data_IF_866382507989
#
_entry.id   IF_866382507989
#
_cell.length_a   1.000
_cell.length_b   1.000
_cell.length_c   1.000
_cell.angle_alpha   90.00
_cell.angle_beta   90.00
_cell.angle_gamma   90.00
#
_symmetry.space_group_name_H-M   'P 1'
#
loop_
_entity.id
_entity.type
_entity.pdbx_description
1 polymer ?
#
# COMPACT_ATOMS: atom_id res chain seq x y z
N UNK A 1 0.50 6.59 6.16
CA UNK A 1 -0.68 7.61 6.08
C UNK A 1 -0.98 8.61 7.22
N UNK A 2 -0.66 9.65 6.78
CA UNK A 2 -1.45 10.98 8.19
C UNK A 2 -2.73 11.35 7.40
N UNK A 3 -3.86 12.15 8.58
CA UNK A 3 -4.58 12.49 7.77
C UNK A 3 -4.45 14.28 7.40
N UNK A 4 -3.63 14.72 8.28
CA UNK A 4 -2.94 16.51 8.07
C UNK A 4 -2.70 16.32 6.71
N UNK A 5 -2.00 15.21 6.00
CA UNK A 5 -1.37 15.16 4.87
C UNK A 5 -2.40 14.53 3.07
N UNK A 6 -3.92 14.94 3.81
CA UNK A 6 -4.69 14.26 2.70
C UNK A 6 -4.76 15.72 1.33
N UNK A 7 -4.15 15.02 0.07
CA UNK A 7 -4.37 15.85 -0.99
C UNK A 7 -3.36 16.38 -1.21
N UNK A 8 -2.44 16.24 -0.81
CA UNK A 8 -0.80 16.79 -1.28
C UNK A 8 -0.70 15.91 -2.73
N UNK A 9 0.70 16.33 -3.23
CA UNK A 9 1.08 16.11 -4.74
C UNK A 9 1.35 14.19 -4.46
N UNK A 10 1.15 13.75 -3.37
CA UNK A 10 2.06 12.06 -3.53
C UNK A 10 0.38 11.70 -3.45
N UNK A 11 -0.44 12.09 -2.63
CA UNK A 11 -1.93 11.70 -2.73
C UNK A 11 -2.12 11.51 -4.23
N UNK A 12 -2.27 12.71 -4.79
CA UNK A 12 -2.63 13.14 -6.17
C UNK A 12 -2.11 11.97 -6.93
N UNK A 13 -0.52 11.69 -6.77
CA UNK A 13 -0.07 10.57 -7.92
C UNK A 13 -0.41 9.29 -7.47
N UNK A 14 -1.10 9.07 -6.16
CA UNK A 14 -1.21 7.77 -5.36
C UNK A 14 -2.57 7.52 -5.97
N UNK A 15 -3.24 8.26 -5.81
CA UNK A 15 -4.98 7.89 -6.47
C UNK A 15 -4.97 8.48 -7.79
N UNK A 16 -4.11 8.63 -8.28
CA UNK A 16 -4.12 8.77 -9.91
C UNK A 16 -3.81 7.69 -10.42
N UNK A 17 -2.52 6.60 -9.97
CA UNK A 17 -1.74 5.34 -10.15
C UNK A 17 -3.20 4.18 -9.87
N UNK A 18 -3.68 4.30 -8.56
CA UNK A 18 -4.58 3.41 -8.53
C UNK A 18 -5.87 3.57 -9.13
N UNK A 19 -6.82 4.55 -9.76
CA UNK A 19 -7.65 4.90 -10.66
C UNK A 19 -6.91 4.53 -11.77
N UNK A 20 -5.71 4.90 -12.64
CA UNK A 20 -5.70 4.03 -13.90
C UNK A 20 -5.33 2.25 -13.32
N UNK A 21 -4.73 1.85 -12.85
CA UNK A 21 -4.30 0.31 -12.84
C UNK A 21 -6.15 -0.13 -12.31
N UNK A 22 -6.70 0.60 -11.69
CA UNK A 22 -7.89 -0.16 -11.45
C UNK A 22 -9.12 -0.28 -12.52
N UNK A 23 -8.26 0.68 -13.88
CA UNK A 23 -9.71 0.72 -14.42
C UNK A 23 -10.90 1.51 -13.83
N UNK A 24 -10.55 2.78 -13.37
CA UNK A 24 -11.55 3.35 -12.59
C UNK A 24 -12.60 2.61 -11.61
N UNK A 25 -12.13 1.89 -11.17
CA UNK A 25 -13.59 0.92 -10.38
C UNK A 25 -13.66 -0.81 -11.42
N UNK A 26 -12.90 -1.44 -12.24
CA UNK A 26 -13.10 -2.50 -12.90
C UNK A 26 -12.52 -4.08 -11.86
N UNK A 27 -11.07 -3.47 -11.27
CA UNK A 27 -10.81 -4.05 -10.61
C UNK A 27 -11.23 -3.88 -8.97
N UNK A 28 -11.17 -4.79 -7.94
CA UNK A 28 -11.70 -4.16 -6.60
C UNK A 28 -10.62 -4.10 -6.30
N UNK A 29 -10.43 -2.64 -5.42
CA UNK A 29 -9.72 -2.28 -4.66
C UNK A 29 -9.99 -2.43 -3.34
N UNK A 30 -8.50 -2.54 -2.57
CA UNK A 30 -8.30 -2.50 -1.33
C UNK A 30 -7.66 -2.14 -0.97
N UNK A 31 -7.72 -1.21 0.57
CA UNK A 31 -6.70 -0.11 0.72
C UNK A 31 -6.62 -0.11 2.08
N UNK A 32 -5.04 -0.36 2.64
CA UNK A 32 -4.71 -0.24 4.14
C UNK A 32 -4.13 0.70 3.77
N UNK A 33 -4.97 2.04 4.62
CA UNK A 33 -4.01 3.12 4.66
C UNK A 33 -2.77 3.27 5.61
N UNK A 34 -2.51 2.22 6.63
CA UNK A 34 -1.54 2.46 7.75
C UNK A 34 -1.58 3.71 8.40
N UNK A 35 -2.57 4.29 9.16
CA UNK A 35 -3.00 5.31 9.64
C UNK A 35 -1.62 6.11 10.65
N UNK A 36 -0.96 6.77 10.96
CA UNK A 36 -0.15 7.00 12.22
C UNK A 36 -0.88 8.10 12.42
N UNK A 37 -0.79 8.76 13.93
CA UNK A 37 -1.39 10.00 14.60
C UNK A 37 -0.74 10.98 13.65
N UNK A 38 -1.54 12.09 13.80
CA UNK A 38 -1.17 13.49 12.96
C UNK A 38 -0.04 13.75 13.86
N UNK A 39 0.89 14.79 13.03
CA UNK A 39 2.23 15.28 13.81
C UNK A 39 2.09 16.77 14.03
N UNK A 40 2.37 17.35 14.87
CA UNK A 40 2.51 19.30 15.00
C UNK A 40 3.14 19.51 13.90
N UNK A 41 3.81 19.63 12.87
CA UNK A 41 4.14 20.17 11.95
C UNK A 41 3.84 21.04 11.26
N UNK A 42 3.78 22.06 11.76
CA UNK A 42 3.29 23.30 10.70
C UNK A 42 3.12 23.27 9.06
N UNK A 43 4.08 22.70 8.19
CA UNK A 43 4.54 22.56 6.96
C UNK A 43 3.26 22.08 6.49
N UNK A 44 2.36 23.32 6.11
CA UNK A 44 1.48 22.91 4.85
C UNK A 44 1.93 22.00 4.05
N UNK A 45 1.40 20.77 3.73
CA UNK A 45 1.71 19.66 2.76
C UNK A 45 1.85 20.08 1.28
N UNK A 46 2.33 19.90 0.42
CA UNK A 46 2.60 20.20 -0.56
C UNK A 46 1.29 20.40 -1.75
N UNK A 47 1.04 21.32 -1.29
CA UNK A 47 -0.73 21.45 -2.14
C UNK A 47 -0.57 22.32 -3.39
N UNK A 48 0.65 23.71 -3.34
CA UNK A 48 0.74 24.40 -4.60
C UNK A 48 0.81 24.05 -5.80
N UNK A 49 0.60 22.70 -5.89
CA UNK A 49 0.11 21.82 -7.23
C UNK A 49 -1.20 22.47 -7.71
N UNK A 50 -2.09 22.61 -6.81
CA UNK A 50 -3.51 22.73 -6.96
C UNK A 50 -3.82 24.00 -7.63
N UNK A 51 -2.71 24.86 -7.88
CA UNK A 51 -2.45 26.33 -8.01
C UNK A 51 -1.88 26.38 -9.96
N UNK A 52 -1.48 25.16 -10.54
CA UNK A 52 -1.29 25.19 -11.50
C UNK A 52 -1.80 23.72 -12.41
N UNK A 53 -2.93 24.52 -12.88
CA UNK A 53 -3.94 23.57 -13.01
C UNK A 53 -3.68 22.69 -14.94
N UNK A 54 -2.87 24.19 -15.38
CA UNK A 54 -2.45 23.12 -17.14
C UNK A 54 -1.51 22.30 -16.72
N UNK A 55 -0.83 21.95 -15.99
CA UNK A 55 0.35 20.71 -15.29
C UNK A 55 -0.37 20.03 -15.07
N UNK A 56 -1.57 19.73 -14.33
CA UNK A 56 -1.67 18.79 -13.78
C UNK A 56 -2.76 17.76 -14.25
N UNK A 57 -4.03 19.29 -13.94
CA UNK A 57 -5.51 18.94 -14.03
C UNK A 57 -5.38 17.72 -15.85
N UNK A 58 -4.80 18.09 -16.60
CA UNK A 58 -4.74 17.16 -17.47
C UNK A 58 -4.40 15.77 -17.61
N UNK A 59 -4.01 15.24 -16.70
CA UNK A 59 -3.59 13.85 -16.46
C UNK A 59 -4.90 13.17 -15.54
N UNK A 60 -5.66 13.65 -14.72
CA UNK A 60 -6.75 13.37 -14.25
C UNK A 60 -7.90 14.28 -13.77
N UNK A 61 -8.56 15.50 -14.31
CA UNK A 61 -9.37 16.16 -14.30
C UNK A 61 -10.61 16.07 -13.04
N UNK A 62 -11.46 14.58 -13.25
CA UNK A 62 -11.83 14.73 -11.95
C UNK A 62 -10.96 14.74 -10.61
N UNK A 63 -10.11 13.92 -10.53
CA UNK A 63 -9.21 13.91 -9.37
C UNK A 63 -8.96 15.04 -8.89
N UNK A 64 -8.14 15.91 -9.60
CA UNK A 64 -7.64 16.99 -9.45
C UNK A 64 -8.79 18.17 -8.89
N UNK A 65 -9.80 18.30 -9.69
CA UNK A 65 -10.56 19.23 -9.26
C UNK A 65 -11.16 19.00 -7.96
N UNK A 66 -11.63 17.82 -7.16
CA UNK A 66 -12.11 16.80 -5.80
C UNK A 66 -10.95 16.84 -5.11
N UNK A 67 -9.34 17.38 -5.21
CA UNK A 67 -8.32 17.56 -4.03
C UNK A 67 -8.43 19.11 -4.27
N UNK A 68 -8.47 19.40 -5.19
CA UNK A 68 -8.49 21.31 -4.96
C UNK A 68 -9.86 21.69 -4.67
N UNK A 69 -11.06 21.25 -4.47
CA UNK A 69 -11.97 21.34 -3.58
C UNK A 69 -11.85 21.38 -1.71
N UNK A 70 -11.98 19.86 -1.88
CA UNK A 70 -11.29 19.74 -0.23
C UNK A 70 -9.99 20.42 0.08
N UNK A 71 -8.80 20.47 -0.59
CA UNK A 71 -7.65 21.66 0.12
C UNK A 71 -8.03 22.79 0.66
N UNK A 72 -8.94 23.66 -0.76
CA UNK A 72 -9.47 24.99 -0.53
C UNK A 72 -10.24 24.87 0.92
N UNK A 73 -11.51 24.19 0.92
CA UNK A 73 -11.96 24.11 2.18
C UNK A 73 -11.90 23.80 3.37
N UNK A 74 -10.13 23.60 3.38
CA UNK A 74 -9.53 22.90 4.71
C UNK A 74 -10.05 21.72 5.08
N UNK A 75 -10.62 20.97 4.35
CA UNK A 75 -11.38 19.62 4.76
C UNK A 75 -10.68 18.61 4.25
N UNK A 76 -9.75 17.87 5.44
CA UNK A 76 -8.66 16.81 5.04
C UNK A 76 -8.85 15.65 5.78
N UNK A 77 -8.93 14.88 5.36
CA UNK A 77 -9.01 13.03 6.61
C UNK A 77 -9.56 12.38 4.78
N UNK A 78 -9.17 10.72 5.31
CA UNK A 78 -9.01 10.13 4.50
C UNK A 78 -10.47 9.45 4.60
N UNK A 79 -11.52 10.11 5.79
CA UNK A 79 -13.23 9.94 5.54
C UNK A 79 -13.74 10.67 4.31
N UNK A 80 -12.84 12.00 3.72
CA UNK A 80 -13.29 12.61 2.59
C UNK A 80 -13.18 11.56 1.14
N UNK A 81 -12.05 11.09 1.15
CA UNK A 81 -11.82 10.18 0.01
C UNK A 81 -12.40 9.02 0.65
N UNK A 82 -12.60 8.20 1.42
CA UNK A 82 -13.50 7.37 1.40
C UNK A 82 -15.00 7.58 1.16
N UNK A 83 -15.43 8.49 1.99
CA UNK A 83 -17.06 8.98 1.42
C UNK A 83 -17.48 9.60 -0.08
N UNK A 84 -16.47 9.98 -0.99
CA UNK A 84 -16.60 10.99 -2.14
C UNK A 84 -16.75 10.00 -3.16
N UNK A 85 -16.53 8.75 -3.58
CA UNK A 85 -16.42 7.82 -4.43
C UNK A 85 -15.39 8.06 -5.95
N UNK A 86 -14.05 8.76 -4.86
CA UNK A 86 -13.41 9.36 -5.70
C UNK A 86 -11.81 8.17 -6.51
N UNK A 87 -12.25 6.61 -5.20
CA UNK A 87 -11.66 5.47 -5.61
C UNK A 87 -13.01 5.15 -5.82
N UNK A 88 -13.60 4.45 -6.87
CA UNK A 88 -14.90 3.78 -6.97
C UNK A 88 -14.59 2.20 -6.50
N UNK A 89 -15.41 1.50 -5.76
CA UNK A 89 -15.59 0.61 -5.52
C UNK A 89 -14.55 -0.52 -4.54
N UNK A 90 -13.81 0.99 -3.68
CA UNK A 90 -12.72 0.53 -2.76
C UNK A 90 -12.94 0.07 -1.41
N UNK A 91 -12.78 -1.36 -0.86
CA UNK A 91 -13.00 -1.55 0.51
C UNK A 91 -11.64 -0.28 0.86
N UNK A 92 -11.85 -0.29 2.34
CA UNK A 92 -11.00 0.59 2.84
C UNK A 92 -11.22 -0.11 4.94
N UNK A 93 -9.27 0.17 4.88
CA UNK A 93 -9.29 -0.13 6.37
C UNK A 93 -8.64 1.23 7.07
N UNK A 94 -8.83 1.23 8.07
CA UNK A 94 -9.12 3.15 8.38
C UNK A 94 -8.18 3.41 9.48
N UNK A 95 -8.46 1.93 10.72
CA UNK A 95 -8.00 2.11 11.58
C UNK A 95 -6.18 2.79 12.24
N UNK A 96 -5.92 3.48 13.14
CA UNK A 96 -4.54 3.83 13.92
C UNK A 96 -3.65 2.20 13.68
N UNK A 97 -2.55 2.44 12.70
CA UNK A 97 -1.59 1.48 13.32
C UNK A 97 -0.74 1.74 14.52
N UNK A 98 -0.77 0.57 15.18
CA UNK A 98 0.01 0.30 16.66
C UNK A 98 1.33 0.06 15.89
N UNK A 99 2.37 0.37 17.12
CA UNK A 99 3.81 -0.11 16.66
C UNK A 99 4.62 -1.15 17.91
N UNK A 100 3.40 -1.47 18.55
CA UNK A 100 3.38 -2.68 19.68
C UNK A 100 3.06 -3.88 18.82
N UNK A 101 3.99 -5.28 18.68
CA UNK A 101 3.29 -6.55 18.29
C UNK A 101 2.22 -6.98 18.40
N UNK A 102 1.79 -6.81 19.04
CA UNK A 102 0.58 -7.81 19.19
C UNK A 102 -0.86 -6.85 18.60
N UNK A 103 -0.42 -5.41 19.19
CA UNK A 103 -1.83 -4.33 18.32
C UNK A 103 -1.52 -4.60 17.13
N UNK A 104 -0.05 -4.52 16.42
CA UNK A 104 -0.07 -4.53 14.78
C UNK A 104 -0.28 -6.27 14.50
N UNK A 105 -0.14 -7.28 14.73
CA UNK A 105 -1.17 -8.45 14.58
C UNK A 105 -2.30 -8.26 14.26
N UNK A 106 -2.84 -7.62 15.82
CA UNK A 106 -4.66 -7.57 15.50
C UNK A 106 -5.11 -6.53 14.65
N UNK A 107 -4.58 -5.50 13.95
CA UNK A 107 -4.40 -4.37 12.94
C UNK A 107 -4.41 -5.32 11.76
N UNK A 108 -3.19 -5.85 11.53
CA UNK A 108 -3.15 -6.87 9.98
C UNK A 108 -4.26 -8.09 10.11
N UNK A 109 -4.75 -8.64 10.47
CA UNK A 109 -5.90 -9.54 10.95
C UNK A 109 -7.12 -8.70 10.37
N UNK A 110 -7.68 -7.39 10.99
CA UNK A 110 -8.34 -7.01 10.56
C UNK A 110 -8.46 -6.23 9.14
N UNK A 111 -7.15 -5.75 8.96
CA UNK A 111 -6.92 -5.34 7.27
C UNK A 111 -7.30 -6.30 6.26
N UNK A 112 -7.08 -7.45 6.66
CA UNK A 112 -6.86 -8.37 5.64
C UNK A 112 -8.46 -9.10 5.62
N UNK A 113 -9.07 -9.22 6.75
CA UNK A 113 -10.93 -9.66 6.45
C UNK A 113 -11.36 -8.02 5.51
N UNK A 114 -11.02 -7.04 6.06
CA UNK A 114 -11.83 -5.89 5.80
C UNK A 114 -11.32 -5.84 4.11
N UNK A 115 -10.12 -6.36 3.52
CA UNK A 115 -9.96 -5.96 2.02
C UNK A 115 -9.94 -7.85 1.58
N UNK A 116 -10.37 -8.80 2.03
CA UNK A 116 -10.38 -9.90 1.62
C UNK A 116 -10.96 -10.62 0.21
N UNK A 117 -11.99 -9.42 0.00
CA UNK A 117 -12.68 -9.41 -0.98
C UNK A 117 -12.06 -8.51 -2.51
N UNK A 118 -10.79 -7.73 -2.50
CA UNK A 118 -10.06 -7.12 -3.06
C UNK A 118 -8.83 -7.75 -4.59
N UNK A 119 -8.86 -7.87 -5.29
CA UNK A 119 -7.91 -8.11 -6.69
C UNK A 119 -7.00 -7.50 -6.26
N UNK A 120 -6.56 -6.19 -5.76
CA UNK A 120 -5.40 -5.42 -5.66
C UNK A 120 -5.70 -4.41 -4.74
N UNK A 121 -4.66 -4.74 -3.63
CA UNK A 121 -4.23 -4.19 -2.40
C UNK A 121 -3.48 -3.05 -2.19
N UNK A 122 -3.98 -2.27 -2.09
CA UNK A 122 -2.47 -1.00 -1.75
C UNK A 122 -2.39 -0.79 -0.44
N UNK A 123 -1.07 -0.53 0.25
CA UNK A 123 -0.92 -0.24 1.60
C UNK A 123 0.06 1.29 1.10
N UNK A 124 -0.32 1.49 1.86
CA UNK A 124 0.05 3.15 2.28
C UNK A 124 0.95 3.88 3.86
N UNK A 125 2.01 3.25 3.77
CA UNK A 125 3.05 3.26 4.98
C UNK A 125 3.61 4.68 4.53
N UNK A 126 4.25 5.64 6.06
CA UNK A 126 4.67 6.83 5.65
C UNK A 126 6.15 6.51 4.74
N UNK A 127 6.75 5.75 5.14
CA UNK A 127 8.34 5.09 4.84
C UNK A 127 8.63 3.93 4.16
N UNK A 128 7.72 3.37 3.48
CA UNK A 128 7.64 2.21 2.76
C UNK A 128 8.08 0.52 3.33
N UNK A 129 8.69 -0.02 2.64
CA UNK A 129 8.98 -1.10 3.50
C UNK A 129 9.87 -0.99 4.99
N UNK A 130 9.70 -1.90 5.62
CA UNK A 130 10.89 -2.11 6.58
C UNK A 130 12.27 -2.38 6.50
N UNK A 131 13.14 -1.99 7.82
CA UNK A 131 14.58 -1.66 7.60
C UNK A 131 14.78 -2.31 8.75
N UNK A 132 16.04 -2.68 8.66
CA UNK A 132 16.81 -3.51 9.59
C UNK A 132 16.94 -2.87 11.21
N UNK A 133 17.32 -1.60 11.05
CA UNK A 133 17.19 -0.64 12.04
C UNK A 133 15.77 -0.39 13.19
N UNK A 134 14.42 -0.58 12.28
CA UNK A 134 13.51 -0.61 12.95
C UNK A 134 12.60 -1.85 12.74
N UNK A 135 12.67 -3.08 14.15
CA UNK A 135 12.13 -3.76 13.86
C UNK A 135 10.46 -3.74 13.57
N UNK A 136 9.66 -4.68 13.51
CA UNK A 136 7.91 -4.96 13.43
C UNK A 136 8.24 -5.13 15.45
N UNK A 137 7.19 -4.01 15.82
CA UNK A 137 6.51 -4.45 17.58
C UNK A 137 7.80 -3.46 18.14
N UNK A 138 8.90 -2.43 17.39
CA UNK A 138 9.01 -1.50 17.95
C UNK A 138 9.05 -0.10 17.86
N UNK A 139 9.02 0.74 18.51
CA UNK A 139 8.53 2.23 18.59
C UNK A 139 8.68 2.59 17.19
N UNK A 140 7.50 3.40 16.60
CA UNK A 140 7.95 3.76 15.04
C UNK A 140 8.31 3.19 14.14
N UNK A 141 7.55 1.24 14.23
CA UNK A 141 7.80 0.36 13.38
C UNK A 141 6.49 0.87 12.90
N UNK A 142 5.17 0.97 12.92
CA UNK A 142 4.08 1.47 12.32
C UNK A 142 3.92 2.81 11.03
N UNK A 143 5.57 3.18 10.73
CA UNK A 143 5.81 3.80 9.85
C UNK A 143 6.03 3.23 8.60
N UNK A 144 5.99 2.00 8.80
CA UNK A 144 6.62 0.91 7.78
C UNK A 144 6.20 -0.41 7.23
N UNK A 145 5.92 -0.91 6.30
CA UNK A 145 5.24 -2.00 6.20
C UNK A 145 6.15 -3.19 5.97
N UNK A 146 5.61 -4.40 6.40
CA UNK A 146 6.39 -5.13 6.70
C UNK A 146 6.45 -6.70 5.59
N UNK A 147 7.35 -7.48 4.93
CA UNK A 147 7.49 -7.77 3.91
C UNK A 147 6.49 -9.27 3.93
N UNK A 148 6.57 -9.72 5.56
CA UNK A 148 5.60 -10.80 5.82
C UNK A 148 4.39 -10.38 5.67
N UNK A 149 4.03 -8.99 5.66
CA UNK A 149 2.22 -8.28 5.50
C UNK A 149 1.75 -8.34 4.39
N UNK A 150 3.18 -7.85 3.57
CA UNK A 150 2.79 -7.83 1.65
C UNK A 150 2.42 -8.96 1.66
N UNK A 151 3.14 -9.65 1.92
CA UNK A 151 3.23 -11.68 1.01
C UNK A 151 2.28 -12.10 1.83
N UNK A 152 1.58 -11.58 2.99
CA UNK A 152 0.02 -12.45 3.64
C UNK A 152 -0.75 -11.88 2.57
N UNK A 153 -0.74 -11.45 1.87
CA UNK A 153 -2.14 -10.17 1.17
C UNK A 153 -1.90 -11.65 -0.18
N UNK A 154 -0.45 -10.86 -0.73
CA UNK A 154 0.37 -12.21 -2.15
C UNK A 154 -0.45 -13.57 -2.11
N UNK A 155 0.01 -14.31 -0.78
CA UNK A 155 -0.31 -15.73 -0.72
C UNK A 155 -1.73 -15.79 -0.39
N UNK A 156 -2.76 -14.96 -0.10
CA UNK A 156 -4.06 -15.12 -0.56
C UNK A 156 -4.94 -14.85 -2.04
N UNK A 157 -3.67 -14.90 -2.95
CA UNK A 157 -4.49 -14.39 -4.17
C UNK A 157 -4.33 -13.12 -4.67
N UNK A 158 -4.00 -11.99 -3.82
CA UNK A 158 -4.25 -10.61 -4.24
C UNK A 158 -3.48 -9.98 -4.79
N UNK A 159 -3.37 -9.43 -5.91
CA UNK A 159 -2.17 -8.67 -5.84
C UNK A 159 -1.82 -7.11 -5.52
N UNK A 160 -0.88 -7.11 -4.87
CA UNK A 160 -0.07 -6.09 -3.80
C UNK A 160 0.72 -5.01 -4.59
N UNK A 161 0.33 -3.89 -3.95
CA UNK A 161 1.25 -2.04 -4.27
C UNK A 161 1.28 -1.43 -2.75
N UNK A 162 2.68 -1.13 -3.38
CA UNK A 162 2.73 -0.20 -2.19
C UNK A 162 3.73 0.95 -2.70
N UNK A 163 3.23 1.69 -2.27
CA UNK A 163 3.90 3.04 -2.69
C UNK A 163 4.99 3.80 -2.24
N UNK A 164 6.08 3.64 -2.44
CA UNK A 164 7.19 4.08 -1.67
C UNK A 164 8.02 5.15 -2.36
N UNK A 165 8.20 6.12 -1.91
CA UNK A 165 9.50 7.16 -2.27
C UNK A 165 10.59 6.96 -2.20
N UNK A 166 11.52 6.84 -3.34
CA UNK A 166 13.01 7.13 -2.79
C UNK A 166 13.65 7.39 -2.07
N UNK A 167 14.09 6.76 -0.76
CA UNK A 167 15.37 8.22 0.22
C UNK A 167 16.23 8.57 -0.71
N UNK A 168 16.92 9.71 0.08
CA UNK A 168 17.51 10.29 -0.53
C UNK A 168 18.88 10.23 -0.85
N UNK A 169 18.80 8.99 -1.66
CA UNK A 169 20.30 7.96 -1.62
C UNK A 169 19.97 7.61 -3.13
N UNK A 170 21.60 7.20 -3.85
CA UNK A 170 21.30 6.66 -4.84
C UNK A 170 20.63 5.65 -5.39
N UNK A 171 19.73 5.51 -6.33
CA UNK A 171 18.74 5.43 -6.63
C UNK A 171 18.73 3.30 -7.02
N UNK A 172 20.41 3.36 -7.56
CA UNK A 172 20.44 1.99 -7.99
C UNK A 172 20.75 1.29 -6.63
N UNK A 173 21.35 2.02 -5.67
CA UNK A 173 21.56 0.72 -3.96
C UNK A 173 19.93 0.84 -3.46
N UNK A 174 19.64 1.78 -3.72
CA UNK A 174 18.03 1.70 -2.96
C UNK A 174 17.30 0.53 -3.91
N UNK A 175 17.11 0.78 -4.86
CA UNK A 175 16.39 -0.29 -5.59
C UNK A 175 17.52 -1.77 -5.30
N UNK A 176 18.41 -2.11 -5.04
CA UNK A 176 19.02 -3.16 -5.17
C UNK A 176 18.96 -3.66 -3.64
N UNK A 177 18.61 -2.80 -2.78
CA UNK A 177 18.19 -3.30 -1.35
C UNK A 177 16.51 -3.82 -1.40
N UNK A 178 16.12 -3.11 -2.44
CA UNK A 178 14.55 -3.44 -2.17
C UNK A 178 14.70 -5.45 -3.36
N UNK A 179 15.28 -5.13 -4.16
CA UNK A 179 15.68 -6.53 -4.70
C UNK A 179 16.53 -7.48 -4.21
N UNK A 180 16.96 -7.48 -3.11
CA UNK A 180 17.74 -8.00 -2.19
C UNK A 180 16.82 -9.34 -1.51
N UNK A 181 15.80 -8.66 -0.85
CA UNK A 181 14.80 -9.68 -0.36
C UNK A 181 13.30 -9.81 -1.42
N UNK A 182 13.62 -9.35 -3.07
CA UNK A 182 12.81 -9.65 -3.90
C UNK A 182 12.62 -11.59 -3.85
N UNK A 183 12.01 -12.04 -3.23
CA UNK A 183 11.04 -13.18 -3.80
C UNK A 183 10.48 -12.66 -5.09
N UNK A 184 10.77 -12.55 -5.96
CA UNK A 184 10.05 -11.81 -6.93
C UNK A 184 8.50 -12.76 -7.18
N UNK A 185 7.38 -12.30 -6.08
CA UNK A 185 6.08 -13.16 -6.16
C UNK A 185 5.61 -13.51 -7.69
N UNK A 186 5.96 -14.22 -8.42
CA UNK A 186 6.15 -14.34 -9.64
C UNK A 186 4.57 -14.64 -10.10
N UNK A 187 3.25 -14.43 -9.89
CA UNK A 187 1.92 -14.78 -10.53
C UNK A 187 1.62 -13.55 -10.94
N UNK A 188 1.98 -13.12 -12.75
CA UNK A 188 1.30 -12.45 -14.05
C UNK A 188 0.48 -13.79 -14.89
N UNK A 189 -0.88 -13.92 -14.26
CA UNK A 189 -2.05 -14.37 -14.73
C UNK A 189 -2.89 -13.19 -15.70
N UNK A 190 -2.11 -12.82 -16.83
CA UNK A 190 -3.05 -12.15 -17.86
C UNK A 190 -3.46 -13.63 -18.81
N UNK A 191 -4.60 -14.29 -18.31
CA UNK A 191 -5.00 -15.49 -19.33
C UNK A 191 -6.32 -14.68 -20.07
N UNK A 192 -6.33 -14.23 -21.38
CA UNK A 192 -7.00 -14.23 -22.21
C UNK A 192 -7.93 -15.31 -22.40
N UNK A 193 -9.46 -15.34 -22.06
CA UNK A 193 -10.42 -16.45 -22.15
C UNK A 193 -9.66 -16.53 -23.61
N UNK A 194 -9.10 -18.03 -24.16
CA UNK A 194 -9.57 -18.81 -24.99
C UNK A 194 -9.71 -20.07 -24.50
N UNK A 195 -11.09 -20.98 -25.08
CA UNK A 195 -10.90 -22.25 -24.88
C UNK A 195 -10.38 -23.03 -24.73
N UNK A 196 -9.35 -24.48 -24.14
CA UNK A 196 -9.55 -25.82 -24.24
C UNK A 196 -8.47 -26.21 -22.78
N UNK A 197 -9.41 -27.00 -22.13
CA UNK A 197 -8.91 -28.52 -22.06
C UNK A 197 -7.00 -28.02 -21.40
N UNK A 198 -7.17 -28.96 -20.22
CA UNK A 198 -5.80 -29.83 -19.74
C UNK A 198 -5.00 -29.56 -18.40
N UNK A 199 -4.85 -30.29 -17.39
CA UNK A 199 -3.96 -30.37 -16.83
C UNK A 199 -3.03 -29.23 -15.61
N UNK A 200 -3.07 -29.87 -14.47
CA UNK A 200 -2.94 -28.75 -13.47
C UNK A 200 -1.57 -29.01 -13.24
N UNK A 201 -0.42 -28.45 -12.51
CA UNK A 201 0.64 -28.26 -11.83
C UNK A 201 0.99 -29.02 -10.64
N UNK A 202 1.86 -29.61 -10.63
CA UNK A 202 2.07 -29.94 -9.00
C UNK A 202 3.15 -28.45 -7.77
N UNK A 203 2.92 -28.15 -7.15
CA UNK A 203 3.86 -27.60 -6.77
C UNK A 203 5.33 -28.26 -6.03
N UNK A 204 6.24 -27.22 -7.20
CA UNK A 204 7.97 -27.91 -6.39
C UNK A 204 8.42 -27.22 -5.62
N UNK A 205 9.41 -28.06 -4.71
CA UNK A 205 9.96 -28.44 -3.71
C UNK A 205 10.65 -26.07 -3.31
N UNK A 206 10.51 -26.34 -2.40
CA UNK A 206 10.91 -24.99 -1.62
C UNK A 206 12.84 -25.36 -1.71
N UNK A 207 13.87 -24.19 -2.28
CA UNK A 207 15.13 -24.00 -1.54
C UNK A 207 15.72 -23.13 -0.47
N UNK A 208 15.21 -23.34 0.41
CA UNK A 208 15.75 -22.03 1.15
C UNK A 208 17.59 -21.76 0.97
N UNK A 209 17.70 -20.56 1.15
CA UNK A 209 19.31 -19.94 0.91
C UNK A 209 19.49 -20.60 2.74
N UNK A 210 20.49 -21.26 1.92
CA UNK A 210 21.75 -21.90 3.19
C UNK A 210 21.61 -20.38 4.79
N UNK A 211 21.37 -21.08 5.74
CA UNK A 211 21.46 -20.19 6.67
C UNK A 211 20.31 -19.92 7.50
N UNK A 212 19.06 -20.95 7.13
CA UNK A 212 17.83 -20.92 8.37
C UNK A 212 17.53 -22.14 8.43
N UNK A 213 17.61 -22.36 9.65
CA UNK A 213 16.91 -23.71 10.34
C UNK A 213 16.15 -23.35 11.55
N UNK A 214 14.49 -23.88 11.42
CA UNK A 214 13.21 -23.55 11.80
C UNK A 214 13.69 -24.17 13.14
N UNK A 215 14.21 -23.95 14.36
CA UNK A 215 13.63 -24.70 15.52
C UNK A 215 12.92 -24.84 15.77
N UNK A 216 12.33 -26.38 15.49
CA UNK A 216 10.99 -27.20 15.93
C UNK A 216 11.65 -27.01 17.34
N UNK A 217 10.97 -26.32 18.15
CA UNK A 217 10.89 -26.56 19.49
C UNK A 217 9.55 -27.40 19.95
N UNK A 218 9.69 -28.47 20.22
CA UNK A 218 8.38 -29.82 20.65
C UNK A 218 8.79 -30.06 22.59
N UNK A 219 7.70 -29.91 23.39
CA UNK A 219 7.48 -29.92 24.46
C UNK A 219 6.51 -29.30 25.15
N UNK A 220 4.91 -29.45 25.56
CA UNK A 220 4.98 -30.04 26.46
C UNK A 220 3.54 -31.15 25.69
#
# INVERSE_FOLDING_TARGET
MKNQYVGDINDYRKYGLLRALTGNGKLRLGICWMLTPDDQKADGSRTTYLQRSPQYRRFDPELFDRLATWVGSGTRGIDFVEGSGLLPGALFHSELIPDDGLGRRTFFDAAFKTVAEAELVFFDPDNGFEIDSCRPGQKGSNRYLCWNEAQSCFDRGQSVIVYQHFARENRELHTQRLAGPSVVFERCLLTSSGHSSSSAPVPGTRMYPSGWSPALDSGS
#
